data_IF_183817319579
#
_entry.id   IF_183817319579
#
_cell.length_a   1.000
_cell.length_b   1.000
_cell.length_c   1.000
_cell.angle_alpha   90.00
_cell.angle_beta   90.00
_cell.angle_gamma   90.00
#
_symmetry.space_group_name_H-M   'P 1'
#
loop_
_entity.id
_entity.type
_entity.pdbx_description
1 polymer ?
#
# COMPACT_ATOMS: atom_id res chain seq x y z
N UNK A 1 7.30 25.62 -25.99
CA UNK A 1 6.53 24.64 -25.14
C UNK A 1 7.30 23.94 -24.38
N UNK A 2 7.58 24.02 -23.50
CA UNK A 2 8.71 23.23 -22.27
C UNK A 2 7.37 22.59 -21.46
N UNK A 3 7.79 20.91 -21.65
CA UNK A 3 6.94 20.06 -21.02
C UNK A 3 7.22 19.63 -19.59
N UNK A 4 6.87 19.97 -18.51
CA UNK A 4 7.05 20.04 -17.09
C UNK A 4 7.50 18.74 -16.96
N UNK A 5 9.11 18.65 -16.36
CA UNK A 5 9.69 17.17 -16.49
C UNK A 5 9.10 16.92 -14.95
N UNK A 6 8.84 15.78 -14.86
CA UNK A 6 8.20 14.87 -13.76
C UNK A 6 9.12 14.80 -12.73
N UNK A 7 9.21 15.30 -11.38
CA UNK A 7 10.20 14.99 -10.61
C UNK A 7 10.68 13.88 -10.54
N UNK A 8 12.16 13.38 -10.51
CA UNK A 8 12.64 11.89 -10.07
C UNK A 8 12.74 11.31 -9.01
N UNK A 9 11.39 10.63 -8.50
CA UNK A 9 11.23 9.70 -7.36
C UNK A 9 13.11 9.43 -7.05
N UNK A 10 13.01 10.09 -5.65
CA UNK A 10 14.20 9.62 -4.60
C UNK A 10 14.31 7.93 -4.69
N UNK A 11 15.29 7.27 -4.97
CA UNK A 11 15.43 5.96 -4.81
C UNK A 11 15.22 5.00 -3.51
N UNK A 12 14.55 4.15 -3.11
CA UNK A 12 14.55 2.95 -2.24
C UNK A 12 15.17 1.90 -2.65
N UNK A 13 16.31 1.58 -1.96
CA UNK A 13 16.65 -0.07 -1.98
C UNK A 13 16.02 -0.58 -0.58
N UNK A 14 15.19 -1.24 -0.96
CA UNK A 14 15.00 -2.64 0.51
C UNK A 14 14.68 -3.39 -0.61
N UNK A 15 15.17 -4.49 -0.11
CA UNK A 15 15.42 -6.27 -0.68
C UNK A 15 14.26 -6.98 -0.37
N UNK A 16 13.34 -7.55 -1.08
CA UNK A 16 12.69 -8.66 -1.39
C UNK A 16 11.89 -9.00 -0.26
N UNK A 17 10.48 -8.78 -0.29
CA UNK A 17 9.28 -9.65 -0.71
C UNK A 17 8.87 -8.67 -1.16
N UNK A 18 9.01 -8.51 -2.25
CA UNK A 18 8.29 -6.78 -3.28
C UNK A 18 7.76 -7.54 -4.63
N UNK A 19 6.51 -7.23 -4.76
CA UNK A 19 6.34 -7.33 -6.19
C UNK A 19 7.23 -7.74 -6.99
N UNK A 20 7.13 -8.95 -8.06
CA UNK A 20 8.26 -9.68 -8.76
C UNK A 20 8.14 -8.08 -10.07
N UNK A 21 6.83 -7.51 -10.10
CA UNK A 21 7.21 -5.97 -11.00
C UNK A 21 8.10 -5.05 -10.30
N UNK A 22 8.38 -4.77 -9.06
CA UNK A 22 8.90 -3.65 -8.87
C UNK A 22 10.47 -3.89 -8.39
N UNK A 23 11.06 -4.76 -8.59
CA UNK A 23 12.57 -5.46 -8.29
C UNK A 23 12.79 -5.55 -10.29
N UNK A 24 12.20 -5.98 -10.68
CA UNK A 24 11.99 -6.09 -12.48
C UNK A 24 11.76 -4.15 -12.50
N UNK A 25 11.13 -3.47 -12.35
CA UNK A 25 11.01 -2.32 -13.02
C UNK A 25 12.58 -1.18 -12.06
N UNK A 26 12.90 -1.66 -10.90
CA UNK A 26 14.22 -0.74 -10.52
C UNK A 26 15.39 -1.29 -10.81
N UNK A 27 15.14 -2.88 -12.09
CA UNK A 27 16.19 -3.91 -13.08
C UNK A 27 16.39 -2.16 -14.33
N UNK A 28 15.65 -2.07 -14.52
CA UNK A 28 14.77 -1.50 -15.76
C UNK A 28 14.66 -1.77 -16.69
N UNK A 29 14.12 -1.36 -17.84
CA UNK A 29 13.63 -2.09 -18.97
C UNK A 29 12.89 -3.12 -19.05
N UNK A 30 12.05 -3.19 -18.33
CA UNK A 30 10.91 -3.97 -18.18
C UNK A 30 10.37 -4.62 -19.24
N UNK A 31 9.76 -3.27 -20.24
CA UNK A 31 9.51 -3.38 -21.35
C UNK A 31 9.87 -4.79 -22.58
N UNK A 32 11.33 -5.16 -22.17
CA UNK A 32 11.70 -6.34 -23.04
C UNK A 32 11.71 -7.52 -21.82
N UNK A 33 10.62 -8.01 -20.96
CA UNK A 33 10.07 -8.71 -20.06
C UNK A 33 8.30 -8.82 -19.99
N UNK A 34 7.92 -7.64 -20.21
CA UNK A 34 6.40 -7.28 -20.31
C UNK A 34 5.71 -6.96 -21.13
N UNK A 35 5.49 -8.11 -22.22
CA UNK A 35 4.96 -7.83 -23.46
C UNK A 35 4.65 -9.35 -24.14
N UNK A 36 3.68 -8.99 -24.87
CA UNK A 36 2.42 -10.48 -25.62
C UNK A 36 3.58 -11.50 -25.84
N UNK A 37 3.45 -12.67 -25.52
CA UNK A 37 4.10 -13.51 -25.68
C UNK A 37 5.84 -13.58 -25.09
N UNK A 38 6.09 -13.18 -24.10
CA UNK A 38 7.17 -13.21 -23.33
C UNK A 38 7.46 -14.50 -22.68
N UNK A 39 8.51 -15.04 -22.05
CA UNK A 39 8.84 -16.24 -21.24
C UNK A 39 9.05 -16.14 -20.22
N UNK A 40 8.46 -14.76 -19.18
CA UNK A 40 9.10 -14.75 -18.25
C UNK A 40 7.55 -14.58 -17.45
N UNK A 41 7.32 -15.84 -17.11
CA UNK A 41 5.85 -16.28 -16.58
C UNK A 41 5.51 -15.78 -15.44
N UNK A 42 6.44 -15.93 -14.00
CA UNK A 42 6.04 -15.36 -12.40
C UNK A 42 6.39 -13.99 -12.86
N UNK A 43 6.98 -13.22 -13.51
CA UNK A 43 6.69 -11.41 -13.88
C UNK A 43 5.61 -11.03 -14.49
N UNK A 44 4.61 -12.38 -15.34
CA UNK A 44 3.77 -11.58 -16.22
C UNK A 44 2.72 -12.14 -14.91
N UNK A 45 2.76 -13.46 -14.46
CA UNK A 45 1.73 -13.44 -13.52
C UNK A 45 1.43 -12.95 -12.29
N UNK A 46 2.47 -11.93 -11.91
CA UNK A 46 2.73 -10.82 -10.99
C UNK A 46 1.50 -9.80 -11.64
N UNK A 47 2.29 -9.71 -13.05
CA UNK A 47 1.17 -8.67 -13.59
C UNK A 47 -0.14 -8.63 -13.40
N UNK A 48 -0.82 -9.71 -13.67
CA UNK A 48 -1.97 -10.28 -13.99
C UNK A 48 -2.73 -9.85 -12.68
N UNK A 49 -2.20 -10.32 -11.39
CA UNK A 49 -2.38 -10.76 -10.07
C UNK A 49 -2.42 -8.59 -9.73
N UNK A 50 -1.81 -7.72 -10.12
CA UNK A 50 -2.01 -6.68 -9.77
C UNK A 50 -3.13 -5.92 -10.67
N UNK A 51 -3.34 -6.12 -11.72
CA UNK A 51 -4.51 -5.82 -12.73
C UNK A 51 -5.49 -6.52 -12.25
N UNK A 52 -6.02 -7.91 -11.60
CA UNK A 52 -6.85 -8.00 -11.00
C UNK A 52 -7.20 -7.46 -9.77
N UNK A 53 -6.07 -7.18 -8.70
CA UNK A 53 -6.41 -6.67 -7.67
C UNK A 53 -7.05 -4.78 -7.56
N UNK A 54 -6.62 -4.69 -9.05
CA UNK A 54 -7.09 -3.24 -9.45
C UNK A 54 -8.21 -3.12 -10.17
N UNK A 55 -8.67 -4.54 -10.16
CA UNK A 55 -10.34 -4.41 -10.79
C UNK A 55 -10.38 -4.99 -12.38
N UNK A 56 -9.48 -5.36 -12.96
CA UNK A 56 -9.27 -5.66 -14.28
C UNK A 56 -9.73 -7.46 -14.28
N UNK A 57 -10.38 -8.27 -13.40
CA UNK A 57 -11.08 -9.42 -13.33
C UNK A 57 -11.48 -9.89 -15.02
N UNK A 58 -12.30 -8.65 -15.32
CA UNK A 58 -13.70 -9.04 -16.44
C UNK A 58 -12.23 -8.62 -17.84
N UNK A 59 -11.39 -7.95 -17.88
CA UNK A 59 -10.27 -8.30 -19.25
C UNK A 59 -9.19 -9.19 -19.33
N UNK A 60 -8.90 -9.73 -18.22
CA UNK A 60 -8.18 -10.67 -17.79
C UNK A 60 -8.94 -12.22 -17.62
N UNK A 61 -10.25 -12.26 -18.03
CA UNK A 61 -10.83 -13.31 -18.41
C UNK A 61 -10.78 -14.40 -16.80
N UNK A 62 -10.33 -13.71 -15.83
CA UNK A 62 -9.99 -14.30 -14.58
C UNK A 62 -10.45 -15.35 -14.20
N UNK A 63 -11.86 -15.50 -14.33
CA UNK A 63 -12.61 -17.05 -14.20
C UNK A 63 -12.38 -18.26 -14.79
N UNK A 64 -11.54 -18.12 -15.93
CA UNK A 64 -11.01 -19.19 -16.89
C UNK A 64 -9.74 -19.47 -16.82
N UNK A 65 -8.73 -18.15 -17.04
CA UNK A 65 -7.49 -18.58 -16.90
C UNK A 65 -6.64 -17.87 -15.70
N UNK A 66 -7.07 -17.09 -14.86
CA UNK A 66 -6.43 -16.96 -13.63
C UNK A 66 -5.47 -16.03 -13.73
N UNK A 67 -4.19 -16.20 -12.62
CA UNK A 67 -2.72 -15.80 -13.09
C UNK A 67 -1.97 -17.09 -13.90
N UNK A 68 -2.48 -17.03 -15.34
CA UNK A 68 -1.65 -18.29 -15.78
C UNK A 68 -0.22 -17.93 -16.30
N UNK A 69 0.32 -16.95 -15.90
CA UNK A 69 1.71 -16.08 -16.45
C UNK A 69 1.97 -16.20 -18.16
N UNK A 70 0.84 -16.36 -18.94
CA UNK A 70 0.71 -16.10 -20.16
C UNK A 70 0.43 -14.93 -20.36
N UNK A 71 1.52 -13.99 -21.59
CA UNK A 71 1.09 -12.48 -21.73
C UNK A 71 0.04 -12.78 -23.10
N UNK A 72 -0.99 -13.26 -22.66
CA UNK A 72 -2.16 -13.21 -24.43
C UNK A 72 -2.80 -12.38 -24.51
N UNK A 73 -3.91 -12.34 -24.98
CA UNK A 73 -4.86 -11.51 -25.47
C UNK A 73 -5.31 -10.42 -24.40
N UNK A 74 -5.84 -11.72 -23.29
CA UNK A 74 -6.47 -11.06 -22.25
C UNK A 74 -5.76 -10.18 -21.42
N UNK A 75 -4.70 -10.34 -20.99
CA UNK A 75 -3.44 -9.79 -20.32
C UNK A 75 -3.55 -8.53 -21.12
N UNK A 76 -3.19 -8.42 -22.17
CA UNK A 76 -2.76 -7.08 -23.29
C UNK A 76 -4.12 -6.39 -23.14
N UNK A 77 -5.37 -7.10 -23.36
CA UNK A 77 -6.59 -6.60 -23.13
C UNK A 77 -6.62 -5.23 -21.42
N UNK A 78 -6.35 -6.51 -20.74
CA UNK A 78 -6.25 -5.44 -19.47
C UNK A 78 -5.31 -4.46 -18.82
N UNK A 79 -3.78 -4.68 -19.80
CA UNK A 79 -3.25 -3.28 -19.57
C UNK A 79 -3.35 -1.87 -20.58
N UNK A 80 -4.39 -2.42 -21.89
CA UNK A 80 -4.91 -1.60 -22.45
C UNK A 80 -5.59 -0.57 -22.16
N UNK A 81 -6.70 -1.73 -21.14
CA UNK A 81 -7.75 -0.70 -20.37
C UNK A 81 -7.70 -0.47 -19.46
N UNK A 82 -6.02 -0.97 -18.70
CA UNK A 82 -5.70 -0.13 -17.44
C UNK A 82 -5.10 1.10 -18.09
N UNK A 83 -4.18 1.24 -18.99
CA UNK A 83 -3.66 2.85 -19.71
C UNK A 83 -4.79 3.55 -20.04
N UNK A 84 -5.37 3.45 -20.67
CA UNK A 84 -6.69 4.08 -20.84
C UNK A 84 -7.46 4.79 -19.86
N UNK A 85 -7.71 4.11 -18.68
CA UNK A 85 -7.98 4.58 -17.26
C UNK A 85 -7.16 5.37 -16.56
N UNK A 86 -6.02 5.34 -16.70
CA UNK A 86 -4.93 6.12 -16.24
C UNK A 86 -4.70 7.31 -17.38
N UNK A 87 -4.91 7.72 -18.72
CA UNK A 87 -4.60 8.72 -19.72
C UNK A 87 -3.63 8.45 -20.30
N UNK A 88 -3.37 7.01 -20.51
CA UNK A 88 -2.27 6.67 -21.21
C UNK A 88 -2.34 5.64 -22.91
N UNK A 89 -2.28 5.86 -23.98
CA UNK A 89 -2.45 5.23 -25.24
C UNK A 89 -1.53 4.50 -25.34
N UNK A 90 -2.08 2.79 -25.49
CA UNK A 90 -1.13 1.39 -26.12
C UNK A 90 -2.25 0.43 -26.22
N UNK A 91 -2.08 -0.16 -27.06
CA UNK A 91 -2.61 -1.44 -27.52
C UNK A 91 -1.94 -2.51 -26.39
N UNK A 92 -1.71 -2.33 -25.54
CA UNK A 92 -1.39 -3.10 -24.29
C UNK A 92 -0.49 -4.34 -24.36
N UNK A 93 0.29 -4.32 -25.68
CA UNK A 93 1.35 -5.62 -26.30
C UNK A 93 2.52 -5.67 -25.52
N UNK A 94 2.77 -4.63 -24.67
CA UNK A 94 3.83 -4.29 -23.94
C UNK A 94 3.82 -3.33 -22.86
N UNK A 95 4.63 -3.70 -21.68
CA UNK A 95 4.12 -2.57 -20.74
C UNK A 95 5.80 -1.95 -19.88
N UNK A 96 5.96 -0.57 -20.60
CA UNK A 96 6.95 0.43 -20.18
C UNK A 96 7.50 0.36 -18.76
N UNK A 97 8.68 0.88 -18.56
CA UNK A 97 8.80 1.66 -17.24
C UNK A 97 8.05 2.45 -16.95
N UNK A 98 7.51 3.47 -17.92
CA UNK A 98 6.73 4.21 -17.36
C UNK A 98 4.84 3.91 -16.91
N UNK A 99 4.46 3.08 -17.62
CA UNK A 99 3.17 2.26 -17.26
C UNK A 99 3.37 1.10 -16.34
N UNK A 100 4.14 0.26 -16.01
CA UNK A 100 4.22 -0.17 -14.82
C UNK A 100 4.68 0.52 -13.67
N UNK A 101 5.65 1.88 -13.68
CA UNK A 101 5.44 2.45 -12.77
C UNK A 101 4.04 3.17 -12.34
N UNK A 102 3.28 2.98 -13.05
CA UNK A 102 1.91 3.70 -12.81
C UNK A 102 1.11 2.79 -11.99
N UNK A 103 0.86 1.36 -12.83
CA UNK A 103 0.61 0.70 -12.58
C UNK A 103 0.90 0.27 -10.92
N UNK A 104 1.99 0.28 -10.63
CA UNK A 104 2.32 -0.36 -9.29
C UNK A 104 1.89 1.00 -8.57
N UNK A 105 1.92 2.49 -8.84
CA UNK A 105 1.49 2.83 -7.75
C UNK A 105 0.17 3.40 -7.58
N UNK A 106 -1.02 3.05 -8.41
CA UNK A 106 -2.18 2.79 -8.45
C UNK A 106 -2.55 1.55 -7.61
N UNK A 107 -1.42 0.58 -7.56
CA UNK A 107 -1.54 -0.51 -6.62
C UNK A 107 -0.95 -0.70 -5.85
N UNK A 108 -0.21 0.82 -5.13
CA UNK A 108 0.54 0.96 -3.34
C UNK A 108 -0.86 2.06 -3.08
N UNK A 109 -1.64 2.26 -3.70
CA UNK A 109 -2.65 3.40 -3.43
C UNK A 109 -4.19 2.68 -2.99
N UNK A 110 -4.07 1.41 -3.38
CA UNK A 110 -5.35 0.96 -3.64
C UNK A 110 -5.99 0.59 -1.95
N UNK A 111 -5.04 -0.03 -1.04
CA UNK A 111 -5.57 0.01 0.22
C UNK A 111 -6.24 1.28 0.93
N UNK A 112 -5.88 2.95 0.50
CA UNK A 112 -6.39 3.79 0.80
C UNK A 112 -7.15 3.81 0.24
N UNK A 113 -7.68 3.27 -1.20
CA UNK A 113 -9.14 3.82 -1.77
C UNK A 113 -10.25 2.29 -1.12
N UNK A 114 -10.01 1.89 -0.79
CA UNK A 114 -10.55 0.69 0.03
C UNK A 114 -11.16 1.22 1.51
N UNK A 115 -10.60 1.90 1.91
CA UNK A 115 -10.61 2.97 3.50
C UNK A 115 -11.73 4.25 2.85
N UNK A 116 -11.56 4.76 1.93
CA UNK A 116 -12.45 5.71 0.83
C UNK A 116 -13.80 5.14 1.03
N UNK A 117 -13.64 3.89 -0.08
CA UNK A 117 -15.17 2.99 0.05
C UNK A 117 -15.83 2.49 1.41
N UNK A 118 -14.97 2.15 2.10
CA UNK A 118 -15.73 1.52 3.58
C UNK A 118 -16.25 2.73 4.26
N UNK A 119 -15.51 4.44 4.46
CA UNK A 119 -16.38 5.78 4.69
C UNK A 119 -17.64 5.93 4.06
N UNK A 120 -17.95 5.86 2.78
CA UNK A 120 -18.71 6.11 1.79
C UNK A 120 -20.28 5.23 1.63
N UNK A 121 -20.01 4.08 2.18
CA UNK A 121 -21.09 2.49 2.91
C UNK A 121 -21.17 3.10 3.81
N UNK A 122 -20.74 3.12 4.94
CA UNK A 122 -20.74 3.41 6.63
C UNK A 122 -21.66 4.88 6.79
N UNK A 123 -22.32 4.79 7.82
CA UNK A 123 -23.26 6.08 8.67
C UNK A 123 -22.45 6.94 8.65
N UNK A 124 -22.50 7.95 7.57
CA UNK A 124 -21.65 9.37 7.99
C UNK A 124 -22.66 9.96 8.98
N UNK A 125 -23.24 10.04 9.69
CA UNK A 125 -23.98 10.75 11.09
C UNK A 125 -22.61 10.31 12.35
N UNK A 126 -22.09 9.07 12.11
CA UNK A 126 -20.95 8.58 12.97
C UNK A 126 -19.58 9.41 12.77
N UNK A 127 -19.56 10.04 10.84
CA UNK A 127 -17.83 10.00 10.54
C UNK A 127 -18.03 11.54 10.05
N UNK A 128 -18.81 12.34 10.90
CA UNK A 128 -18.84 13.46 10.14
C UNK A 128 -17.94 14.78 10.21
N UNK A 129 -17.00 14.68 10.27
CA UNK A 129 -15.58 15.64 10.16
C UNK A 129 -14.56 14.30 9.96
N UNK A 130 -13.69 15.51 8.51
CA UNK A 130 -13.06 14.95 8.45
C UNK A 130 -11.43 15.06 9.47
N UNK A 131 -11.45 16.23 10.27
CA UNK A 131 -10.94 16.50 10.75
C UNK A 131 -10.83 15.32 12.25
N UNK A 132 -11.86 14.70 12.79
CA UNK A 132 -11.92 13.72 13.55
C UNK A 132 -11.62 12.01 12.94
N UNK A 133 -11.29 11.90 11.67
CA UNK A 133 -10.51 10.92 11.24
C UNK A 133 -9.53 10.61 11.34
N UNK A 134 -9.56 8.94 10.94
CA UNK A 134 -7.93 8.35 11.43
C UNK A 134 -6.87 8.65 10.66
N UNK A 135 -5.54 8.53 11.06
CA UNK A 135 -4.53 9.01 10.25
C UNK A 135 -4.62 8.30 9.05
N UNK A 136 -5.09 7.01 9.08
CA UNK A 136 -5.56 5.97 7.91
C UNK A 136 -6.54 6.93 6.93
N UNK A 137 -7.62 7.47 7.39
CA UNK A 137 -8.51 7.88 6.52
C UNK A 137 -8.52 9.58 5.76
N UNK A 138 -7.11 10.10 6.77
CA UNK A 138 -7.07 11.24 6.41
C UNK A 138 -5.71 11.13 5.06
N UNK A 139 -4.91 10.27 5.14
CA UNK A 139 -4.03 9.72 4.33
C UNK A 139 -5.17 9.72 3.10
N UNK A 140 -5.66 8.46 3.18
CA UNK A 140 -6.57 8.19 1.87
C UNK A 140 -6.76 9.31 0.94
N UNK A 141 -7.86 10.31 1.87
CA UNK A 141 -8.03 11.59 1.17
C UNK A 141 -6.76 12.26 0.75
N UNK A 142 -5.54 12.53 1.08
CA UNK A 142 -4.86 13.20 0.99
C UNK A 142 -3.64 12.38 -0.09
N UNK A 143 -4.07 11.40 -0.42
CA UNK A 143 -3.69 10.85 -1.96
C UNK A 143 -4.57 10.83 -3.15
N UNK A 144 -5.84 10.66 -2.86
CA UNK A 144 -6.92 11.09 -4.11
C UNK A 144 -6.57 12.29 -4.52
N UNK A 145 -6.72 13.09 -3.43
CA UNK A 145 -6.57 14.60 -3.76
C UNK A 145 -5.07 15.03 -4.60
N UNK A 146 -3.87 14.33 -4.02
CA UNK A 146 -2.77 14.31 -4.63
C UNK A 146 -2.70 13.85 -6.07
N UNK A 147 -3.50 12.65 -6.49
CA UNK A 147 -3.73 12.09 -7.83
C UNK A 147 -4.09 12.73 -9.05
N UNK A 148 -5.84 13.53 -8.32
CA UNK A 148 -6.33 14.58 -8.82
C UNK A 148 -5.73 15.69 -9.33
N UNK A 149 -4.70 15.99 -9.00
CA UNK A 149 -3.69 17.32 -9.09
C UNK A 149 -3.72 18.49 -8.01
N UNK A 150 -4.54 18.16 -7.08
CA UNK A 150 -4.24 19.53 -5.85
C UNK A 150 -2.76 19.05 -4.63
N UNK A 151 -1.96 18.61 -5.15
CA UNK A 151 -0.58 18.71 -4.55
C UNK A 151 0.30 19.90 -4.47
N UNK A 152 -0.38 20.59 -4.75
CA UNK A 152 0.15 22.07 -4.64
C UNK A 152 -0.75 22.69 -3.33
N UNK A 153 -1.96 22.56 -3.33
CA UNK A 153 -2.77 22.89 -2.10
C UNK A 153 -2.10 22.29 -0.76
N UNK A 154 -1.96 20.59 -0.79
CA UNK A 154 -1.85 19.54 0.08
C UNK A 154 0.20 20.28 0.47
N UNK A 155 0.74 20.91 -0.33
CA UNK A 155 2.38 20.96 -0.11
C UNK A 155 2.63 19.25 -0.38
N UNK A 156 1.87 18.19 -1.09
CA UNK A 156 1.92 17.41 -0.92
C UNK A 156 4.08 16.72 -1.23
N UNK A 157 4.48 17.77 -2.15
CA UNK A 157 5.52 17.28 -2.08
C UNK A 157 6.83 17.69 -1.25
N UNK A 158 6.31 18.18 -0.29
CA UNK A 158 6.72 18.27 1.76
C UNK A 158 6.47 17.37 2.28
N UNK A 159 4.86 16.97 2.21
CA UNK A 159 4.49 16.52 3.51
C UNK A 159 4.04 15.23 3.13
N UNK A 160 3.97 14.91 1.90
CA UNK A 160 2.93 13.59 1.51
C UNK A 160 1.78 13.54 1.73
N UNK A 161 1.39 12.02 1.94
CA UNK A 161 -0.01 11.95 2.73
C UNK A 161 0.51 11.36 4.45
N UNK A 162 0.21 12.54 5.11
CA UNK A 162 1.04 12.36 6.82
C UNK A 162 0.15 12.22 7.50
N UNK A 163 -1.19 11.82 6.95
CA UNK A 163 -2.73 11.19 7.60
C UNK A 163 -2.98 12.41 8.83
N UNK A 164 -2.08 13.75 9.00
CA UNK A 164 -2.53 14.99 9.80
C UNK A 164 -4.00 15.89 9.16
N UNK A 165 -4.79 16.05 9.68
CA UNK A 165 -5.86 17.32 8.76
C UNK A 165 -5.39 18.95 9.56
N UNK A 166 -4.27 19.02 8.36
CA UNK A 166 -4.29 20.68 8.55
C UNK A 166 -4.88 21.52 7.44
N UNK A 167 -4.39 22.69 7.79
CA UNK A 167 -4.75 24.13 7.02
C UNK A 167 -4.28 23.88 5.32
N UNK A 168 -3.24 22.88 4.95
CA UNK A 168 -3.24 22.09 3.61
C UNK A 168 -4.28 21.41 2.99
N UNK A 169 -4.28 20.40 4.06
CA UNK A 169 -5.99 19.23 3.53
C UNK A 169 -6.99 20.03 3.72
N UNK A 170 -7.02 20.94 4.21
CA UNK A 170 -8.41 21.39 4.48
C UNK A 170 -8.70 22.60 3.18
N UNK A 171 -7.79 23.56 2.90
CA UNK A 171 -7.60 23.88 1.80
C UNK A 171 -7.42 23.16 0.35
N UNK A 172 -6.58 22.01 0.13
CA UNK A 172 -7.14 21.18 -0.75
C UNK A 172 -8.46 20.44 -1.12
N UNK A 173 -9.10 20.34 -0.04
CA UNK A 173 -11.06 19.38 -0.07
C UNK A 173 -11.65 21.12 -0.29
N UNK A 174 -11.20 21.91 0.19
CA UNK A 174 -12.14 23.25 -0.14
C UNK A 174 -12.13 23.28 -2.12
N UNK A 175 -11.01 23.59 -2.18
CA UNK A 175 -10.30 23.69 -3.59
C UNK A 175 -11.55 22.82 -4.39
N UNK A 176 -11.06 21.42 -4.15
CA UNK A 176 -11.32 20.09 -4.68
C UNK A 176 -13.24 20.33 -4.86
N UNK A 177 -13.52 20.54 -3.57
CA UNK A 177 -15.31 21.08 -3.56
C UNK A 177 -15.63 21.76 -4.64
N UNK A 178 -15.37 22.97 -4.38
CA UNK A 178 -15.30 24.20 -5.22
C UNK A 178 -14.70 23.80 -6.99
N UNK A 179 -14.25 23.09 -7.34
CA UNK A 179 -13.57 22.98 -8.61
C UNK A 179 -15.08 21.50 -9.44
N UNK A 180 -15.49 21.06 -8.37
CA UNK A 180 -16.71 19.71 -8.46
C UNK A 180 -18.05 20.67 -8.46
N UNK A 181 -18.49 21.93 -8.17
CA UNK A 181 -19.51 22.61 -7.80
C UNK A 181 -20.33 21.95 -6.09
N UNK A 182 -19.40 21.70 -5.58
CA UNK A 182 -19.88 20.90 -4.12
C UNK A 182 -18.91 22.11 -3.15
N UNK A 183 -20.26 22.49 -2.33
CA UNK A 183 -20.35 23.39 -1.40
C UNK A 183 -19.40 22.82 -0.10
N UNK A 184 -18.57 23.11 -0.02
CA UNK A 184 -17.84 22.45 1.61
C UNK A 184 -17.05 23.67 2.17
N UNK A 185 -16.95 23.34 3.35
CA UNK A 185 -16.13 23.77 4.42
C UNK A 185 -14.70 22.98 4.34
N UNK A 186 -14.43 22.07 3.36
CA UNK A 186 -13.68 21.04 3.55
C UNK A 186 -13.19 20.45 5.05
N UNK A 187 -14.40 20.64 6.03
CA UNK A 187 -14.18 19.47 7.19
C UNK A 187 -15.41 18.65 7.38
N UNK A 188 -16.39 19.54 6.62
CA UNK A 188 -17.92 18.48 6.66
C UNK A 188 -18.02 17.65 5.90
N UNK A 189 -17.56 16.02 5.90
CA UNK A 189 -17.59 15.06 4.98
C UNK A 189 -19.67 14.98 4.91
N UNK A 190 -19.78 15.37 3.95
CA UNK A 190 -20.77 15.87 3.51
C UNK A 190 -20.97 14.66 2.25
N UNK A 191 -22.15 13.79 1.98
CA UNK A 191 -22.97 12.50 0.96
C UNK A 191 -22.47 13.38 -0.37
N UNK A 192 -22.44 14.54 -0.98
CA UNK A 192 -21.93 15.04 -2.07
C UNK A 192 -20.41 15.01 -2.03
N UNK A 193 -19.31 15.39 -1.56
CA UNK A 193 -18.36 15.18 -1.25
C UNK A 193 -17.89 13.93 -1.63
N UNK A 194 -18.37 13.06 -1.11
CA UNK A 194 -17.78 11.75 -0.64
C UNK A 194 -17.99 10.70 -1.79
N UNK A 195 -19.48 11.25 -2.46
CA UNK A 195 -19.96 10.65 -3.96
C UNK A 195 -18.78 11.18 -4.97
N UNK A 196 -18.86 12.29 -5.07
CA UNK A 196 -17.46 12.82 -5.88
C UNK A 196 -16.34 12.52 -5.69
N UNK A 197 -15.66 11.97 -4.27
CA UNK A 197 -14.69 11.60 -4.57
C UNK A 197 -14.44 10.02 -5.54
N UNK A 198 -15.42 9.31 -4.65
CA UNK A 198 -15.79 7.87 -5.26
C UNK A 198 -16.03 8.02 -6.84
N UNK A 199 -16.40 8.74 -7.42
CA UNK A 199 -16.55 8.97 -8.82
C UNK A 199 -15.20 8.93 -9.20
N UNK A 200 -14.37 9.71 -9.34
CA UNK A 200 -13.09 10.21 -9.36
C UNK A 200 -12.00 9.60 -9.36
N UNK A 201 -12.15 7.98 -8.24
CA UNK A 201 -11.41 7.24 -8.11
C UNK A 201 -11.98 6.39 -9.23
N UNK A 202 -13.19 6.04 -9.48
CA UNK A 202 -13.22 4.76 -10.40
C UNK A 202 -13.48 5.22 -11.56
N UNK A 203 -12.56 6.50 -11.89
CA UNK A 203 -11.55 6.94 -13.45
C UNK A 203 -10.51 5.80 -13.40
N UNK A 204 -9.73 5.72 -12.57
CA UNK A 204 -8.47 5.38 -12.90
C UNK A 204 -8.31 3.36 -12.56
N UNK A 205 -9.41 2.70 -12.18
CA UNK A 205 -9.61 1.56 -11.75
C UNK A 205 -10.46 0.61 -12.01
N UNK A 206 -10.50 -0.64 -12.71
CA UNK A 206 -11.17 -1.63 -12.96
C UNK A 206 -12.40 -1.60 -12.54
N UNK A 207 -13.68 -2.04 -12.95
CA UNK A 207 -14.72 -2.05 -12.48
C UNK A 207 -14.92 -3.13 -11.51
N UNK A 208 -14.54 -3.88 -11.02
CA UNK A 208 -14.23 -5.08 -9.77
C UNK A 208 -13.46 -4.58 -8.75
N UNK A 209 -12.78 -3.14 -8.70
CA UNK A 209 -12.24 -2.95 -7.66
C UNK A 209 -12.46 -3.32 -6.32
N UNK A 210 -13.60 -2.74 -6.15
CA UNK A 210 -13.80 -2.79 -4.55
C UNK A 210 -14.47 -4.31 -4.23
N UNK A 211 -14.97 -5.44 -5.58
CA UNK A 211 -14.97 -6.65 -5.03
C UNK A 211 -13.93 -7.29 -3.90
N UNK A 212 -12.80 -6.62 -3.80
CA UNK A 212 -11.85 -7.10 -2.97
C UNK A 212 -11.63 -6.54 -1.82
N UNK A 213 -12.35 -5.30 -2.03
CA UNK A 213 -12.41 -4.41 -0.33
C UNK A 213 -13.13 -5.27 0.39
N UNK A 214 -14.25 -5.70 0.50
CA UNK A 214 -14.25 -6.30 1.82
C UNK A 214 -13.15 -7.55 2.53
N UNK A 215 -12.63 -8.33 1.46
CA UNK A 215 -11.61 -8.91 1.99
C UNK A 215 -10.11 -8.38 2.33
N UNK A 216 -9.83 -7.24 1.86
CA UNK A 216 -9.08 -6.73 2.20
C UNK A 216 -9.12 -5.50 3.52
N UNK A 217 -9.97 -5.27 3.91
CA UNK A 217 -10.76 -4.78 5.06
C UNK A 217 -11.23 -5.69 6.21
N UNK A 218 -10.74 -5.53 7.37
CA UNK A 218 -11.40 -6.48 8.77
C UNK A 218 -12.70 -6.49 8.64
N UNK A 219 -12.70 -7.48 8.27
CA UNK A 219 -14.22 -8.25 8.87
C UNK A 219 -14.57 -8.92 9.90
N UNK A 220 -16.06 -8.97 10.41
CA UNK A 220 -16.00 -9.61 12.07
C UNK A 220 -15.38 -10.81 11.86
N UNK A 221 -14.61 -11.08 12.90
CA UNK A 221 -14.19 -12.28 13.19
C UNK A 221 -12.73 -13.01 12.29
N UNK A 222 -12.52 -11.70 11.61
CA UNK A 222 -11.37 -11.92 10.28
C UNK A 222 -10.03 -11.66 10.95
N UNK A 223 -8.89 -12.42 10.62
CA UNK A 223 -7.71 -12.53 11.68
C UNK A 223 -6.91 -11.31 11.16
N UNK A 224 -7.15 -10.55 10.31
CA UNK A 224 -6.81 -9.09 9.23
C UNK A 224 -7.29 -8.04 9.71
N UNK A 225 -6.33 -7.32 10.54
CA UNK A 225 -7.03 -5.97 11.44
C UNK A 225 -6.41 -4.71 10.63
N UNK A 226 -6.43 -3.81 10.64
CA UNK A 226 -6.18 -2.59 10.17
C UNK A 226 -5.34 -1.74 11.43
N UNK A 227 -4.55 -1.50 11.60
CA UNK A 227 -4.16 -1.57 13.19
C UNK A 227 -3.50 0.03 12.69
N UNK A 228 -4.06 0.91 13.88
CA UNK A 228 -4.16 2.51 14.53
C UNK A 228 -3.47 2.52 15.12
N UNK A 229 -2.27 3.56 15.12
CA UNK A 229 -1.36 4.12 16.41
C UNK A 229 -1.23 5.45 16.43
N UNK A 230 -0.59 6.08 17.62
CA UNK A 230 -0.65 7.08 17.54
C UNK A 230 0.47 7.74 17.29
N UNK A 231 1.96 6.57 17.04
CA UNK A 231 2.58 6.97 16.08
C UNK A 231 2.65 6.38 15.17
N UNK A 232 1.83 6.17 14.23
CA UNK A 232 2.01 5.28 13.33
C UNK A 232 1.29 6.28 11.73
N UNK A 233 1.60 5.82 10.75
CA UNK A 233 1.84 6.92 9.35
C UNK A 233 1.89 6.08 8.31
N UNK A 234 1.60 6.62 6.99
CA UNK A 234 1.68 6.06 5.89
C UNK A 234 0.77 5.36 5.33
N UNK A 235 0.96 4.11 5.12
CA UNK A 235 0.42 3.27 4.38
C UNK A 235 -0.44 2.41 5.48
N UNK A 236 -1.67 2.31 5.08
CA UNK A 236 -2.49 1.02 6.32
C UNK A 236 -1.86 0.04 6.60
N UNK A 237 -1.63 -0.12 7.88
CA UNK A 237 -1.10 -1.21 8.37
C UNK A 237 -1.89 -2.13 9.08
N UNK A 238 -1.71 -3.32 8.01
CA UNK A 238 -2.37 -4.67 7.83
C UNK A 238 -1.82 -5.61 8.34
N UNK A 239 -2.04 -6.34 9.33
CA UNK A 239 -1.75 -7.51 10.04
C UNK A 239 -2.58 -8.14 10.76
N UNK A 240 -1.87 -9.27 11.22
CA UNK A 240 -2.80 -10.06 11.91
C UNK A 240 -3.03 -9.94 13.25
N UNK A 241 -3.35 -10.03 13.68
CA UNK A 241 -4.72 -10.14 15.08
C UNK A 241 -3.65 -10.47 16.15
N UNK A 242 -2.55 -11.45 16.02
CA UNK A 242 -2.15 -11.93 16.95
C UNK A 242 -0.70 -11.51 16.71
N UNK A 243 -0.63 -10.61 15.90
CA UNK A 243 0.84 -9.50 16.29
C UNK A 243 0.35 -7.96 16.51
N UNK A 244 -1.01 -8.20 16.87
CA UNK A 244 -1.64 -7.03 17.31
C UNK A 244 -1.22 -6.37 18.87
N UNK A 245 -0.40 -7.49 19.51
CA UNK A 245 0.22 -7.06 20.53
C UNK A 245 1.62 -6.33 20.33
N UNK A 246 2.35 -6.77 19.34
CA UNK A 246 3.88 -6.18 19.18
C UNK A 246 3.55 -4.79 18.32
N UNK A 247 2.49 -4.64 17.67
CA UNK A 247 2.63 -3.39 16.75
C UNK A 247 2.35 -2.03 18.08
N UNK A 248 1.57 -2.51 19.17
CA UNK A 248 1.05 -1.89 20.32
C UNK A 248 2.18 -1.57 21.18
N UNK A 249 3.41 -2.35 21.02
CA UNK A 249 4.60 -1.85 21.85
C UNK A 249 5.27 -1.26 20.98
N UNK A 250 5.41 -1.69 19.49
CA UNK A 250 5.98 -1.10 18.77
C UNK A 250 5.65 0.42 18.62
N UNK A 251 4.33 0.61 18.79
CA UNK A 251 3.88 2.25 19.07
C UNK A 251 4.45 2.81 19.83
N UNK A 252 4.60 2.32 21.39
CA UNK A 252 4.89 2.30 22.32
C UNK A 252 6.63 3.43 22.68
N UNK A 253 7.47 2.15 21.83
CA UNK A 253 8.77 2.44 21.53
C UNK A 253 8.92 3.69 20.76
N UNK A 254 8.10 4.03 20.12
CA UNK A 254 8.19 5.47 18.74
C UNK A 254 7.62 6.07 19.74
N UNK A 255 6.78 6.19 21.05
CA UNK A 255 6.12 7.41 21.09
C UNK A 255 6.98 7.75 22.63
N UNK A 256 8.34 6.97 23.33
CA UNK A 256 8.91 6.92 23.82
C UNK A 256 10.02 7.60 23.97
N UNK A 257 10.32 7.55 22.45
CA UNK A 257 11.36 8.10 21.63
C UNK A 257 11.17 9.51 20.69
N UNK A 258 9.79 9.75 21.20
CA UNK A 258 9.03 11.00 20.15
C UNK A 258 9.18 10.45 18.72
N UNK A 259 8.79 9.59 18.05
CA UNK A 259 9.20 9.32 17.12
C UNK A 259 7.74 8.72 15.72
N UNK A 260 7.56 9.09 14.96
CA UNK A 260 6.97 8.48 13.93
C UNK A 260 7.36 7.66 12.92
N UNK A 261 6.34 6.11 13.17
CA UNK A 261 6.41 4.96 12.04
C UNK A 261 5.73 5.31 10.79
N UNK A 262 6.13 5.77 9.69
CA UNK A 262 6.03 5.95 8.35
C UNK A 262 5.93 4.63 7.55
N UNK A 263 4.72 3.52 7.67
CA UNK A 263 4.85 2.09 7.33
C UNK A 263 4.70 2.35 5.51
N UNK A 264 5.53 1.54 5.11
CA UNK A 264 6.07 1.18 3.85
C UNK A 264 4.96 -0.38 3.18
N UNK A 265 5.27 -0.94 3.67
CA UNK A 265 4.31 -2.34 3.82
C UNK A 265 4.64 -3.13 5.19
N UNK A 266 3.07 -3.54 5.00
CA UNK A 266 2.80 -4.37 6.25
C UNK A 266 2.37 -6.01 6.19
N UNK A 267 0.80 -6.33 5.74
CA UNK A 267 0.43 -7.79 5.20
C UNK A 267 0.90 -7.95 3.84
N UNK A 268 0.88 -8.78 3.51
CA UNK A 268 1.15 -9.21 1.49
C UNK A 268 0.44 -10.23 1.43
N UNK A 269 -0.22 -10.01 -0.07
CA UNK A 269 -0.75 -11.51 -0.18
C UNK A 269 0.07 -12.08 -1.23
N UNK A 270 -0.20 -13.53 -0.93
CA UNK A 270 1.06 -14.27 -1.95
C UNK A 270 0.46 -14.43 -2.89
N UNK A 271 0.83 -14.77 -3.87
CA UNK A 271 0.73 -14.72 -5.11
C UNK A 271 -0.11 -16.26 -5.57
N UNK A 272 -0.33 -17.42 -4.45
CA UNK A 272 -0.33 -18.56 -5.35
C UNK A 272 -2.10 -18.50 -5.78
N UNK A 273 -2.86 -18.82 -6.94
CA UNK A 273 -3.50 -18.52 -7.23
C UNK A 273 -4.70 -20.06 -7.67
N UNK A 274 -4.02 -21.04 -7.29
CA UNK A 274 -4.68 -22.48 -7.57
C UNK A 274 -5.37 -22.75 -6.41
N UNK A 275 -5.77 -21.78 -5.85
CA UNK A 275 -6.83 -22.14 -4.44
C UNK A 275 -6.33 -22.49 -3.68
N UNK A 276 -5.24 -23.23 -3.47
CA UNK A 276 -4.10 -23.90 -2.94
C UNK A 276 -3.72 -23.14 -2.87
N UNK A 277 -3.39 -22.70 -0.83
CA UNK A 277 -2.54 -21.40 0.06
C UNK A 277 -1.53 -22.54 0.02
N UNK A 278 -0.34 -22.45 -0.80
CA UNK A 278 0.73 -23.18 -0.67
C UNK A 278 1.93 -22.38 0.04
N UNK A 279 2.19 -22.95 1.10
CA UNK A 279 3.49 -22.51 1.85
C UNK A 279 4.92 -21.61 0.64
N UNK A 280 5.41 -20.55 0.82
CA UNK A 280 6.47 -20.31 -0.22
C UNK A 280 7.45 -21.08 0.57
N UNK A 281 8.63 -20.89 -0.14
CA UNK A 281 10.09 -21.53 0.21
C UNK A 281 10.87 -20.46 1.30
N UNK A 282 9.91 -19.67 1.69
CA UNK A 282 10.69 -17.97 2.18
C UNK A 282 9.57 -17.58 2.98
N UNK A 283 10.00 -17.92 4.29
CA UNK A 283 8.98 -17.81 5.30
C UNK A 283 8.73 -16.75 6.21
N UNK A 284 8.52 -15.39 4.82
CA UNK A 284 8.72 -14.26 5.27
C UNK A 284 6.98 -13.83 6.44
N UNK A 285 7.73 -13.12 7.53
CA UNK A 285 6.34 -12.34 8.05
C UNK A 285 5.35 -11.70 7.49
N UNK A 286 5.87 -11.14 6.55
CA UNK A 286 4.39 -10.34 5.72
C UNK A 286 4.10 -10.61 5.12
N UNK A 287 4.09 -11.83 4.58
CA UNK A 287 2.94 -13.46 4.54
C UNK A 287 2.43 -14.05 5.82
N UNK A 288 2.82 -13.98 6.47
CA UNK A 288 1.46 -14.33 7.82
C UNK A 288 1.33 -12.95 8.31
N UNK A 289 1.26 -11.80 7.95
CA UNK A 289 0.91 -10.40 8.58
C UNK A 289 1.42 -10.37 10.11
N UNK A 290 2.49 -10.44 10.60
CA UNK A 290 3.69 -10.69 11.26
C UNK A 290 4.99 -9.55 11.41
N UNK A 291 4.96 -8.39 9.96
CA UNK A 291 5.86 -7.69 9.79
C UNK A 291 5.04 -6.63 9.60
N UNK A 292 6.35 -5.74 9.34
CA UNK A 292 6.08 -4.32 9.16
C UNK A 292 7.75 -4.23 8.58
N UNK A 293 7.29 -3.05 6.99
CA UNK A 293 8.30 -2.36 6.86
C UNK A 293 8.48 -0.94 6.92
N UNK A 294 8.92 -0.25 7.47
CA UNK A 294 8.80 1.37 7.92
C UNK A 294 9.97 2.59 7.53
N UNK A 295 9.73 3.46 7.05
CA UNK A 295 11.08 5.15 7.85
C UNK A 295 9.91 5.17 9.23
N UNK A 296 11.49 6.02 9.36
CA UNK A 296 11.34 6.52 10.89
C UNK A 296 11.28 8.00 10.39
N UNK A 297 10.20 9.21 10.91
CA UNK A 297 10.37 10.56 11.01
C UNK A 297 10.37 10.72 12.51
N UNK A 298 11.72 11.69 12.61
CA UNK A 298 12.23 12.05 14.15
C UNK A 298 11.87 13.91 13.74
N UNK A 299 12.18 15.09 14.75
CA UNK A 299 11.88 16.46 14.84
C UNK A 299 11.68 16.92 13.81
N UNK A 300 10.57 16.94 13.73
CA UNK A 300 10.01 18.49 12.78
C UNK A 300 9.61 17.73 11.58
N UNK A 301 9.80 16.10 11.49
CA UNK A 301 9.72 16.23 9.74
C UNK A 301 10.56 15.26 9.17
N UNK A 302 12.17 15.19 9.81
CA UNK A 302 12.79 14.66 9.21
C UNK A 302 12.83 12.82 8.84
N UNK A 303 13.39 12.59 8.24
CA UNK A 303 13.25 11.04 7.80
C UNK A 303 14.52 10.30 7.44
N UNK A 304 14.51 9.22 8.30
CA UNK A 304 15.33 8.33 8.31
C UNK A 304 14.56 6.77 7.74
N UNK A 305 15.17 6.96 6.47
CA UNK A 305 15.10 5.60 5.89
C UNK A 305 16.48 4.64 5.52
N UNK A 306 15.98 3.52 4.51
CA UNK A 306 17.04 2.36 4.55
C UNK A 306 18.19 2.76 4.60
N UNK A 307 18.54 3.78 4.04
CA UNK A 307 19.97 4.40 3.63
C UNK A 307 20.62 4.88 5.27
N UNK A 308 19.71 5.39 5.94
CA UNK A 308 19.58 6.22 7.50
C UNK A 308 19.81 5.11 8.51
N UNK A 309 18.64 4.47 8.84
CA UNK A 309 18.68 3.14 9.47
C UNK A 309 20.21 2.03 8.99
N UNK A 310 20.52 1.90 8.23
CA UNK A 310 21.66 0.88 7.99
C UNK A 310 22.88 1.34 8.75
N UNK A 311 23.14 2.30 9.73
CA UNK A 311 24.52 3.54 9.87
C UNK A 311 24.05 3.23 11.35
N UNK A 312 22.83 2.46 12.38
CA UNK A 312 23.07 2.31 13.64
C UNK A 312 23.88 1.50 13.97
N UNK A 313 24.91 2.14 15.31
CA UNK A 313 24.29 3.26 16.04
C UNK A 313 24.39 4.39 15.67
N UNK A 314 25.28 4.51 14.50
CA UNK A 314 25.35 6.32 14.15
C UNK A 314 24.23 6.51 13.27
N UNK A 315 23.30 6.77 13.76
CA UNK A 315 21.91 7.57 13.72
C UNK A 315 21.34 8.62 14.43
N UNK A 316 20.57 9.46 14.07
CA UNK A 316 20.24 10.36 15.17
C UNK A 316 19.46 10.52 16.46
N UNK A 317 19.67 10.82 16.96
CA UNK A 317 19.22 10.62 18.76
C UNK A 317 17.65 9.44 18.44
N UNK A 318 16.81 10.46 18.73
CA UNK A 318 15.47 10.03 18.79
C UNK A 318 15.66 8.75 17.82
N UNK A 319 15.93 8.32 16.26
CA UNK A 319 15.65 7.18 15.78
C UNK A 319 16.80 6.18 16.63
N UNK A 320 17.94 6.37 17.10
CA UNK A 320 18.42 5.70 18.03
C UNK A 320 17.73 4.80 19.19
N UNK A 321 17.16 5.70 19.75
CA UNK A 321 16.58 5.45 21.03
C UNK A 321 15.55 4.53 21.03
N UNK A 322 14.83 4.78 20.17
CA UNK A 322 13.60 4.25 18.94
C UNK A 322 14.02 2.59 18.53
N UNK A 323 15.35 2.57 17.47
CA UNK A 323 15.95 1.25 17.25
C UNK A 323 16.29 0.08 18.48
N UNK A 324 17.39 0.80 19.23
CA UNK A 324 17.38 0.28 20.58
C UNK A 324 16.54 -0.33 21.78
N UNK A 325 15.51 0.38 21.91
CA UNK A 325 14.23 -0.12 22.61
C UNK A 325 13.61 -1.10 21.66
N UNK A 326 13.75 -1.33 20.18
CA UNK A 326 13.08 -2.78 19.33
C UNK A 326 13.70 -3.96 19.56
N UNK A 327 15.30 -3.19 19.00
CA UNK A 327 16.70 -4.41 19.72
C UNK A 327 16.77 -4.74 20.98
N UNK A 328 16.45 -4.04 22.09
CA UNK A 328 16.47 -4.87 23.39
C UNK A 328 14.82 -5.75 23.90
N UNK A 329 13.68 -4.96 23.27
CA UNK A 329 12.24 -5.90 23.66
C UNK A 329 12.61 -7.52 23.25
N UNK A 330 12.40 -8.38 24.19
CA UNK A 330 12.43 -9.90 23.85
C UNK A 330 11.54 -10.40 22.47
N UNK A 331 10.33 -9.75 22.43
CA UNK A 331 9.33 -9.96 21.51
C UNK A 331 9.01 -9.17 20.21
N UNK A 332 10.32 -8.14 20.07
CA UNK A 332 10.80 -7.94 18.58
C UNK A 332 11.74 -8.38 17.61
N UNK A 333 12.16 -8.03 16.89
CA UNK A 333 12.99 -7.81 15.78
C UNK A 333 13.12 -6.84 15.12
N UNK A 334 14.62 -6.66 14.55
CA UNK A 334 14.51 -5.26 13.71
C UNK A 334 15.60 -5.75 12.48
N UNK A 335 15.00 -5.73 11.60
CA UNK A 335 16.09 -6.59 10.24
C UNK A 335 17.37 -5.93 10.08
N UNK A 336 17.80 -4.84 10.15
CA UNK A 336 19.30 -4.32 10.65
C UNK A 336 19.96 -5.15 11.50
N UNK A 337 19.54 -6.09 12.08
CA UNK A 337 20.64 -6.78 13.13
C UNK A 337 20.32 -8.51 12.02
N UNK A 338 19.93 -8.55 11.18
CA UNK A 338 19.44 -9.94 10.34
C UNK A 338 20.59 -10.16 9.39
N UNK A 339 21.42 -11.53 9.16
CA UNK A 339 22.48 -11.72 8.31
C UNK A 339 22.12 -11.50 7.33
N UNK A 340 21.29 -10.96 6.04
CA UNK A 340 21.40 -10.29 4.65
C UNK A 340 20.29 -9.07 5.94
N UNK A 341 20.50 -7.60 5.73
CA UNK A 341 20.32 -6.57 6.35
C UNK A 341 19.27 -6.32 5.26
N UNK A 342 18.12 -5.91 6.58
CA UNK A 342 17.11 -5.28 5.68
C UNK A 342 16.61 -4.40 6.87
N UNK A 343 16.94 -2.95 7.11
CA UNK A 343 17.11 -1.84 8.32
C UNK A 343 15.57 -1.44 8.07
N UNK A 344 14.76 -1.79 7.65
CA UNK A 344 13.56 -1.35 7.38
C UNK A 344 12.32 -2.19 8.23
N UNK A 345 12.69 -3.01 8.51
CA UNK A 345 11.65 -4.35 8.76
C UNK A 345 11.75 -4.65 10.16
N UNK A 346 10.66 -4.56 10.56
CA UNK A 346 10.20 -4.93 12.31
C UNK A 346 9.54 -6.28 12.22
N UNK A 347 10.05 -7.48 12.82
CA UNK A 347 8.89 -8.45 13.30
C UNK A 347 8.35 -9.22 14.80
N UNK A 348 8.09 -10.30 15.01
CA UNK A 348 7.87 -10.69 16.07
C UNK A 348 8.64 -12.27 16.02
N UNK A 349 9.57 -12.08 14.87
CA UNK A 349 9.98 -13.48 15.32
C UNK A 349 8.91 -15.27 14.80
N UNK A 350 7.96 -14.57 14.21
CA UNK A 350 6.87 -16.09 14.27
C UNK A 350 7.39 -17.18 13.24
N UNK A 351 8.25 -16.60 12.19
CA UNK A 351 9.05 -17.53 11.15
C UNK A 351 10.01 -18.09 11.85
N UNK A 352 10.05 -18.68 13.17
CA UNK A 352 10.82 -19.50 14.01
C UNK A 352 10.22 -20.45 13.77
N UNK A 353 9.06 -20.71 14.77
CA UNK A 353 8.00 -21.92 14.25
C UNK A 353 7.46 -22.15 13.24
N UNK A 354 7.68 -23.01 12.29
CA UNK A 354 7.71 -22.86 10.85
C UNK A 354 6.21 -23.80 10.98
N UNK A 355 5.60 -24.09 11.87
CA UNK A 355 4.33 -24.92 11.80
C UNK A 355 3.39 -23.70 12.39
N UNK A 356 3.59 -22.93 13.14
CA UNK A 356 2.63 -21.42 13.91
C UNK A 356 2.53 -20.80 12.93
N UNK A 357 4.03 -20.45 11.76
CA UNK A 357 3.79 -19.65 10.73
C UNK A 357 3.14 -19.88 9.99
N UNK A 358 3.21 -21.33 8.91
CA UNK A 358 2.38 -21.90 8.18
C UNK A 358 0.54 -21.93 8.61
N UNK A 359 0.47 -21.59 10.10
CA UNK A 359 -1.07 -21.85 10.42
C UNK A 359 -1.34 -20.20 9.97
N UNK A 360 -0.43 -19.30 10.99
CA UNK A 360 -1.00 -17.92 10.55
C UNK A 360 -0.77 -17.69 8.74
N UNK A 361 0.25 -18.26 8.01
CA UNK A 361 0.09 -17.45 6.60
C UNK A 361 -0.99 -17.94 5.92
N UNK A 362 -1.73 -19.50 6.25
CA UNK A 362 -2.95 -19.87 6.11
C UNK A 362 -4.36 -18.97 6.50
N UNK A 363 -4.32 -18.59 7.60
CA UNK A 363 -5.37 -17.89 7.79
C UNK A 363 -5.50 -16.27 7.28
N UNK A 364 -4.55 -16.03 7.53
CA UNK A 364 -4.23 -14.20 6.69
C UNK A 364 -4.24 -14.87 5.01
N UNK A 365 -3.60 -15.38 4.76
CA UNK A 365 -3.77 -15.22 3.16
C UNK A 365 -5.63 -16.38 2.85
N UNK A 366 -6.21 -16.61 3.35
CA UNK A 366 -7.73 -17.53 3.08
C UNK A 366 -8.72 -16.09 3.14
N UNK A 367 -7.82 -15.26 4.96
CA UNK A 367 -8.67 -13.89 4.99
C UNK A 367 -9.10 -12.85 3.73
N UNK A 368 -7.87 -12.59 2.82
CA UNK A 368 -7.56 -12.31 1.08
C UNK A 368 -8.38 -12.88 0.14
N UNK A 369 -8.25 -14.18 0.38
CA UNK A 369 -8.39 -15.06 -0.58
C UNK A 369 -9.51 -15.56 -1.07
N UNK A 370 -10.59 -15.45 0.18
CA UNK A 370 -12.06 -16.03 0.08
C UNK A 370 -13.01 -15.17 -0.28
N UNK A 371 -12.55 -14.07 -1.14
CA UNK A 371 -13.22 -13.75 -1.86
C UNK A 371 -14.76 -14.16 -2.80
N UNK A 372 -14.92 -15.45 -2.97
CA UNK A 372 -15.74 -16.31 -3.86
C UNK A 372 -16.60 -17.44 -3.38
N UNK A 373 -17.40 -16.76 -2.76
CA UNK A 373 -18.81 -17.67 -2.63
C UNK A 373 -20.06 -16.82 -2.54
#
# INVERSE_FOLDING_TARGET
MIRPSLPKPNYYTSMECSNIMEAALERGNIGSKLFKGSSEKELVTDLQRVLFELGFRRELKWDSYNADGDYGKATATAVASFARKNGIQTNGEKVDDALARIILQRHDFLPEMYVLWDISEGDLRTRKFISKGTRTSISAIQVLLNTLGYGQQLNFAKFGADGLYGSNTRKALVKYAADNGVISDGDWLSRPLIDIMLKDINVFYGNSWKDLAAQNLPGRGSPLILFEGSRFQGKPCRADIQFLPRLKQINKHAEAANVFIHVTSSFRTSTNVNGAIVPPATFSNHLAGHGIDMNVVYDDGKWANSSVLRKYPNVPGPVRQFLKAIIDDPDLRWGGLFNTKDPVHIDDHLNKDRDQWKKRYKAMQKAVQLGGN
#
